data_IF_358468490839
#
_entry.id   IF_358468490839
#
_cell.length_a   1.000
_cell.length_b   1.000
_cell.length_c   1.000
_cell.angle_alpha   90.00
_cell.angle_beta   90.00
_cell.angle_gamma   90.00
#
_symmetry.space_group_name_H-M   'P 1'
#
loop_
_entity.id
_entity.type
_entity.pdbx_description
1 polymer ?
#
# COMPACT_ATOMS: atom_id res chain seq x y z
N UNK A 1 3.29 9.09 -53.33
CA UNK A 1 3.59 9.08 -52.30
C UNK A 1 2.71 8.92 -51.20
N UNK A 2 2.08 8.02 -50.38
CA UNK A 2 1.27 7.83 -49.59
C UNK A 2 2.23 8.32 -48.14
N UNK A 3 1.99 9.14 -47.35
CA UNK A 3 2.53 9.63 -46.08
C UNK A 3 2.55 8.28 -45.22
N UNK A 4 4.04 7.74 -44.69
CA UNK A 4 3.63 7.13 -43.93
C UNK A 4 3.70 7.45 -42.66
N UNK A 5 2.19 7.13 -41.53
CA UNK A 5 2.29 7.42 -40.18
C UNK A 5 3.34 7.79 -39.70
N UNK A 6 4.01 8.79 -39.03
CA UNK A 6 5.17 9.11 -38.06
C UNK A 6 4.44 8.47 -36.55
N UNK A 7 4.88 6.74 -36.60
CA UNK A 7 4.65 6.74 -35.07
C UNK A 7 5.81 7.24 -34.34
N UNK A 8 5.26 8.21 -32.84
CA UNK A 8 5.68 8.82 -32.06
C UNK A 8 6.99 7.71 -31.22
N UNK A 9 8.21 8.19 -31.15
CA UNK A 9 8.96 7.57 -30.87
C UNK A 9 8.54 6.70 -29.43
N UNK A 10 8.52 5.62 -28.99
CA UNK A 10 7.94 5.38 -27.50
C UNK A 10 8.72 6.45 -26.72
N UNK A 11 8.39 7.75 -25.45
CA UNK A 11 9.27 8.20 -24.67
C UNK A 11 9.50 7.42 -23.74
N UNK A 12 10.77 7.01 -23.86
CA UNK A 12 11.53 5.95 -22.69
C UNK A 12 11.98 6.40 -21.91
N UNK A 13 11.58 6.13 -20.39
CA UNK A 13 12.44 6.49 -19.27
C UNK A 13 12.69 5.44 -17.73
N UNK A 14 13.12 6.09 -17.34
CA UNK A 14 14.54 5.51 -16.51
C UNK A 14 14.14 6.01 -15.09
N UNK A 15 14.27 4.93 -13.92
CA UNK A 15 13.67 5.01 -12.92
C UNK A 15 15.30 5.00 -11.79
N UNK A 16 14.89 6.13 -10.39
CA UNK A 16 15.70 5.78 -9.60
C UNK A 16 15.49 6.01 -7.82
N UNK A 17 16.31 5.12 -7.50
CA UNK A 17 15.94 5.43 -6.08
C UNK A 17 16.68 6.55 -5.00
N UNK A 18 18.15 6.81 -5.50
CA UNK A 18 19.34 7.68 -5.03
C UNK A 18 19.37 8.90 -5.80
N UNK A 19 18.90 9.26 -7.19
CA UNK A 19 18.86 10.26 -8.16
C UNK A 19 19.85 10.27 -9.23
N UNK A 20 21.14 9.16 -8.75
CA UNK A 20 21.94 9.06 -9.68
C UNK A 20 22.30 7.84 -10.36
N UNK A 21 21.63 6.49 -10.08
CA UNK A 21 22.38 5.36 -10.41
C UNK A 21 19.99 5.43 -11.55
N UNK A 22 19.88 4.93 -12.65
CA UNK A 22 18.92 5.35 -13.56
C UNK A 22 19.23 3.66 -13.98
N UNK A 23 17.64 3.38 -14.19
CA UNK A 23 17.49 2.18 -14.69
C UNK A 23 16.08 1.91 -15.12
N UNK A 24 15.60 1.01 -16.48
CA UNK A 24 14.22 0.68 -17.32
C UNK A 24 13.00 0.23 -15.79
N UNK A 25 13.56 -0.08 -14.88
CA UNK A 25 12.35 0.21 -13.76
C UNK A 25 12.97 -0.13 -12.22
N UNK A 26 12.07 0.43 -11.57
CA UNK A 26 12.79 0.31 -9.97
C UNK A 26 13.24 -1.07 -9.63
N UNK A 27 14.31 -1.13 -8.89
CA UNK A 27 14.69 -2.74 -8.46
C UNK A 27 14.11 -3.19 -7.59
N UNK A 28 13.38 -2.53 -6.80
CA UNK A 28 12.34 -3.03 -5.90
C UNK A 28 11.01 -2.30 -5.39
N UNK A 29 10.49 -2.44 -4.36
CA UNK A 29 8.76 -1.63 -4.23
C UNK A 29 9.14 -0.43 -3.48
N UNK A 30 8.41 0.51 -4.28
CA UNK A 30 8.59 1.75 -3.52
C UNK A 30 8.21 2.17 -2.12
N UNK A 31 7.60 1.11 -1.37
CA UNK A 31 7.86 1.26 -0.15
C UNK A 31 7.97 0.21 0.73
N UNK A 32 9.18 0.00 0.92
CA UNK A 32 9.71 -1.26 1.65
C UNK A 32 9.33 -1.71 3.11
N UNK A 33 8.68 -0.59 3.67
CA UNK A 33 8.29 -0.86 5.31
C UNK A 33 6.45 -1.14 5.13
N UNK A 34 5.78 -0.85 4.19
CA UNK A 34 4.30 -1.10 4.03
C UNK A 34 3.43 -1.79 4.66
N UNK A 35 4.23 -3.30 4.80
CA UNK A 35 3.66 -4.25 6.04
C UNK A 35 2.77 -4.54 6.85
N UNK A 36 3.16 -3.09 7.88
CA UNK A 36 2.51 -2.95 8.89
C UNK A 36 2.39 -1.37 8.63
N UNK A 37 0.53 -1.05 8.86
CA UNK A 37 0.51 0.78 8.88
C UNK A 37 -0.80 0.10 9.95
N UNK A 38 -0.38 1.07 11.12
CA UNK A 38 -1.36 1.17 12.11
C UNK A 38 -2.58 2.15 12.18
N UNK A 39 -3.26 2.63 12.14
CA UNK A 39 -4.87 3.59 12.12
C UNK A 39 -3.44 4.93 12.65
N UNK A 40 -3.86 6.00 11.45
CA UNK A 40 -3.13 7.21 12.39
C UNK A 40 -1.66 7.38 10.91
N UNK A 41 -0.83 6.11 10.92
CA UNK A 41 0.21 5.91 10.36
C UNK A 41 0.38 6.96 9.04
N UNK A 42 1.33 7.50 8.59
CA UNK A 42 1.88 7.86 7.32
C UNK A 42 3.43 7.56 6.82
N UNK A 43 3.25 6.86 5.67
CA UNK A 43 4.63 6.61 5.24
C UNK A 43 4.69 6.93 3.76
N UNK A 44 5.74 7.69 3.36
CA UNK A 44 6.38 8.23 2.04
C UNK A 44 7.56 7.44 1.62
N UNK A 45 7.43 7.68 0.38
CA UNK A 45 8.56 7.07 -0.17
C UNK A 45 9.03 8.40 -2.03
N UNK A 46 10.22 8.26 -1.76
CA UNK A 46 10.51 9.07 -2.93
C UNK A 46 11.36 8.40 -4.48
N UNK A 47 10.73 8.78 -5.55
CA UNK A 47 11.68 8.26 -6.41
C UNK A 47 11.95 9.06 -7.66
N UNK A 48 12.87 9.20 -8.59
CA UNK A 48 13.37 9.91 -9.70
C UNK A 48 12.48 9.41 -10.99
N UNK A 49 12.23 10.08 -11.87
CA UNK A 49 12.08 9.69 -13.46
C UNK A 49 12.44 10.70 -13.78
N UNK A 50 13.35 10.01 -14.52
CA UNK A 50 14.66 10.47 -15.91
C UNK A 50 13.83 10.37 -17.27
N UNK A 51 13.46 11.54 -17.91
CA UNK A 51 13.32 11.20 -19.04
C UNK A 51 14.60 11.45 -20.27
N UNK A 52 14.42 9.77 -21.07
CA UNK A 52 15.77 9.48 -22.44
C UNK A 52 15.25 9.70 -23.36
N UNK A 53 14.06 10.06 -23.68
CA UNK A 53 13.99 10.84 -24.81
C UNK A 53 14.47 11.82 -25.27
N UNK A 54 14.31 12.20 -26.49
CA UNK A 54 14.64 13.65 -26.97
C UNK A 54 14.35 14.64 -27.58
N UNK A 55 12.74 14.55 -26.54
CA UNK A 55 11.85 15.82 -26.63
C UNK A 55 11.35 16.08 -25.04
N UNK A 56 10.89 16.95 -24.67
CA UNK A 56 10.15 17.12 -23.22
C UNK A 56 8.70 16.10 -23.53
N UNK A 57 9.00 15.99 -22.10
CA UNK A 57 6.95 15.27 -22.05
C UNK A 57 6.22 15.56 -20.54
N UNK A 58 5.31 15.44 -20.46
CA UNK A 58 4.59 16.15 -19.09
C UNK A 58 4.07 14.26 -18.66
N UNK A 59 4.85 14.62 -17.34
CA UNK A 59 4.57 13.35 -16.33
C UNK A 59 3.23 13.47 -15.81
N UNK A 60 2.83 12.10 -15.59
CA UNK A 60 1.40 11.64 -15.12
C UNK A 60 2.10 10.54 -13.65
N UNK A 61 1.37 9.99 -13.16
CA UNK A 61 1.27 9.44 -12.11
C UNK A 61 -0.10 9.13 -11.56
N UNK A 62 -0.32 7.91 -11.59
CA UNK A 62 -2.02 7.00 -11.42
C UNK A 62 -1.38 5.84 -10.53
N UNK A 63 -2.36 6.10 -9.52
CA UNK A 63 -3.07 4.69 -8.85
C UNK A 63 -3.63 4.13 -9.73
N UNK A 64 -3.26 2.76 -9.64
CA UNK A 64 -4.21 0.95 -10.20
C UNK A 64 -3.85 0.01 -9.63
N UNK A 65 -4.72 -1.07 -9.89
CA UNK A 65 -4.23 -2.62 -9.41
C UNK A 65 -4.43 -2.55 -7.82
N UNK A 66 -6.06 -1.78 -6.92
CA UNK A 66 -6.16 -1.58 -5.90
C UNK A 66 -6.92 -2.78 -5.98
N UNK A 67 -6.62 -3.50 -4.68
CA UNK A 67 -7.23 -4.53 -3.81
C UNK A 67 -7.42 -4.14 -2.16
N UNK A 68 -8.50 -4.12 -1.72
CA UNK A 68 -8.53 -4.34 -0.35
C UNK A 68 -9.22 -5.63 0.06
N UNK A 69 -8.64 -6.19 1.09
CA UNK A 69 -9.89 -7.26 1.36
C UNK A 69 -11.44 -6.88 2.14
N UNK A 70 -11.11 -5.45 2.95
CA UNK A 70 -12.70 -4.94 2.89
C UNK A 70 -13.16 -2.98 2.45
N UNK A 71 -14.16 -3.27 2.87
CA UNK A 71 -14.54 -1.68 2.18
C UNK A 71 -13.35 -0.71 3.10
N UNK A 72 -13.73 -0.72 4.56
CA UNK A 72 -12.96 -0.02 5.92
C UNK A 72 -11.89 0.04 5.26
N UNK A 73 -10.56 -0.73 4.67
CA UNK A 73 -9.39 -0.73 4.40
C UNK A 73 -9.79 0.23 3.06
N UNK A 74 -10.33 -0.06 2.12
CA UNK A 74 -10.79 0.59 0.94
C UNK A 74 -10.79 2.20 1.18
N UNK A 75 -11.86 2.35 1.82
CA UNK A 75 -11.92 3.83 2.38
C UNK A 75 -10.93 4.95 3.39
N UNK A 76 -10.21 3.80 3.88
CA UNK A 76 -9.46 4.22 5.20
C UNK A 76 -8.18 4.81 4.97
N UNK A 77 -7.23 3.62 3.81
CA UNK A 77 -6.25 3.91 3.27
C UNK A 77 -6.22 5.08 2.20
N UNK A 78 -5.37 5.85 2.12
CA UNK A 78 -5.54 7.48 0.91
C UNK A 78 -3.98 7.36 0.88
N UNK A 79 -4.13 7.81 -0.85
CA UNK A 79 -2.66 7.80 -1.69
C UNK A 79 -2.73 9.15 -2.21
N UNK A 80 -1.37 9.91 -2.02
CA UNK A 80 -1.10 11.08 -3.02
C UNK A 80 0.37 10.67 -3.36
N UNK A 81 0.62 11.47 -4.52
CA UNK A 81 2.14 11.75 -5.34
C UNK A 81 1.82 13.22 -5.22
N UNK A 82 3.09 13.69 -5.23
CA UNK A 82 3.52 15.27 -5.51
C UNK A 82 5.23 15.51 -6.20
N UNK A 83 4.85 16.40 -6.81
CA UNK A 83 6.47 16.64 -7.76
C UNK A 83 6.86 18.27 -7.13
N UNK A 84 8.18 18.60 -7.46
CA UNK A 84 8.32 19.54 -6.79
C UNK A 84 7.19 21.02 -7.65
N UNK A 85 7.14 20.64 -8.84
CA UNK A 85 5.87 21.87 -8.96
C UNK A 85 4.65 21.54 -9.32
N UNK A 86 3.98 20.48 -8.47
CA UNK A 86 2.78 20.26 -8.60
C UNK A 86 2.27 19.09 -7.34
N UNK A 87 1.32 19.68 -6.50
CA UNK A 87 0.76 18.86 -5.69
C UNK A 87 -0.47 18.01 -5.52
N UNK A 88 -0.80 16.77 -5.58
CA UNK A 88 -1.57 15.98 -5.83
C UNK A 88 -2.75 15.59 -4.90
N UNK A 89 -3.89 15.56 -4.44
CA UNK A 89 -4.66 15.65 -3.63
C UNK A 89 -4.83 14.15 -3.19
N UNK A 90 -5.22 14.34 -1.45
CA UNK A 90 -5.16 12.91 -1.38
C UNK A 90 -6.07 11.88 -2.09
N UNK A 91 -6.41 10.47 -2.49
CA UNK A 91 -7.49 9.82 -2.90
C UNK A 91 -7.57 8.59 -2.40
N UNK A 92 -8.47 8.02 -1.23
CA UNK A 92 -8.85 6.98 -1.07
C UNK A 92 -9.00 5.89 -2.20
N UNK A 93 -7.91 4.40 -1.72
CA UNK A 93 -7.98 3.34 -2.58
C UNK A 93 -9.37 2.49 -3.02
N UNK A 94 -11.05 3.03 -2.33
CA UNK A 94 -12.02 2.55 -3.08
C UNK A 94 -12.65 3.33 -4.41
N UNK A 95 -11.73 4.63 -4.11
CA UNK A 95 -11.79 5.63 -5.56
C UNK A 95 -11.23 5.07 -6.90
N UNK A 96 -10.15 4.45 -6.78
CA UNK A 96 -9.47 3.67 -7.49
C UNK A 96 -9.38 2.67 -8.38
N UNK A 97 -10.59 2.58 -9.21
CA UNK A 97 -11.67 1.78 -9.88
C UNK A 97 -11.81 2.12 -11.22
N UNK A 98 -11.26 2.15 -12.48
CA UNK A 98 -10.09 0.83 -12.93
C UNK A 98 -8.51 1.66 -12.29
N UNK A 99 -8.53 2.68 -12.21
CA UNK A 99 -7.47 3.60 -11.91
C UNK A 99 -7.97 5.13 -11.09
N UNK A 100 -6.87 5.87 -10.98
CA UNK A 100 -6.76 7.47 -10.49
C UNK A 100 -5.56 7.97 -10.75
N UNK A 101 -5.79 9.28 -11.05
CA UNK A 101 -4.91 10.12 -11.29
C UNK A 101 -4.27 11.34 -9.72
N UNK A 102 -3.16 10.57 -9.50
CA UNK A 102 -2.62 11.26 -8.23
C UNK A 102 -1.93 12.70 -8.52
N UNK A 103 -1.10 13.00 -9.47
CA UNK A 103 -0.24 14.17 -10.27
C UNK A 103 0.00 14.01 -11.43
N UNK A 104 -0.22 14.81 -12.00
CA UNK A 104 0.28 15.70 -13.37
C UNK A 104 0.51 17.01 -13.89
N UNK A 105 1.29 17.20 -14.61
CA UNK A 105 1.46 18.12 -15.50
C UNK A 105 2.96 18.27 -15.34
N UNK A 106 3.85 17.93 -14.41
CA UNK A 106 5.39 18.15 -14.53
C UNK A 106 5.96 18.35 -15.82
N UNK A 107 6.41 19.15 -16.41
CA UNK A 107 7.13 18.93 -17.71
C UNK A 107 8.37 18.81 -17.42
N UNK A 108 9.07 17.51 -17.89
CA UNK A 108 10.18 16.68 -17.75
C UNK A 108 11.09 17.03 -19.07
N UNK A 109 11.93 17.83 -19.16
CA UNK A 109 12.68 18.46 -20.24
C UNK A 109 13.82 17.09 -20.77
N UNK A 110 14.06 17.02 -21.86
CA UNK A 110 15.08 15.70 -22.75
C UNK A 110 16.04 15.35 -21.93
N UNK A 111 16.14 14.84 -21.22
CA UNK A 111 17.21 14.13 -20.62
C UNK A 111 17.50 14.23 -19.03
N UNK A 112 16.25 15.34 -18.53
CA UNK A 112 15.96 15.84 -17.39
C UNK A 112 15.52 15.13 -16.47
N UNK A 113 15.43 15.03 -15.54
CA UNK A 113 14.49 14.32 -13.93
C UNK A 113 13.89 15.08 -12.98
N UNK A 114 12.93 14.28 -13.07
CA UNK A 114 11.75 15.12 -11.47
C UNK A 114 11.64 13.82 -10.10
N UNK A 115 11.67 14.57 -9.56
CA UNK A 115 11.43 13.82 -8.07
C UNK A 115 10.21 13.87 -7.76
N UNK A 116 9.36 12.18 -7.62
CA UNK A 116 7.92 11.83 -7.66
C UNK A 116 8.36 11.47 -5.89
N UNK A 117 7.37 12.45 -4.91
CA UNK A 117 7.50 11.84 -3.96
C UNK A 117 5.59 10.91 -3.74
N UNK A 118 5.58 9.98 -3.24
CA UNK A 118 4.29 9.47 -2.97
C UNK A 118 3.84 8.92 -1.27
N UNK A 119 2.56 9.49 -0.92
CA UNK A 119 2.82 8.98 0.67
C UNK A 119 1.24 8.15 0.75
N UNK A 120 0.94 7.11 1.63
CA UNK A 120 0.25 6.36 2.02
C UNK A 120 0.07 7.04 3.19
N UNK A 121 -1.50 7.03 3.44
CA UNK A 121 -1.73 7.52 5.00
C UNK A 121 -3.02 6.38 5.34
N UNK A 122 -2.54 5.62 6.62
CA UNK A 122 -4.34 5.01 6.91
C UNK A 122 -4.73 5.36 8.32
N UNK A 123 -5.91 6.34 7.68
CA UNK A 123 -7.05 6.69 8.37
C UNK A 123 -7.32 6.15 9.89
N UNK A 124 -7.79 7.42 10.75
CA UNK A 124 -8.43 6.47 12.12
C UNK A 124 -9.59 5.98 11.89
N UNK A 125 -9.07 4.33 12.08
CA UNK A 125 -10.50 3.02 12.58
C UNK A 125 -10.27 2.63 13.91
N UNK A 126 -11.80 2.75 14.30
CA UNK A 126 -12.34 2.59 15.58
C UNK A 126 -11.88 1.27 15.65
N UNK A 127 -11.89 0.84 17.07
CA UNK A 127 -12.57 -0.49 17.44
C UNK A 127 -11.69 -2.02 17.19
N UNK A 128 -11.74 -2.71 16.57
CA UNK A 128 -10.88 -3.49 15.51
C UNK A 128 -10.92 -3.52 13.94
N UNK A 129 -11.68 -2.18 13.76
CA UNK A 129 -12.20 -2.49 12.19
C UNK A 129 -10.76 -2.04 11.75
N UNK A 130 -10.42 -3.15 10.57
CA UNK A 130 -8.68 -3.04 9.73
C UNK A 130 -8.17 -4.02 10.30
N UNK A 131 -7.98 -4.63 11.10
CA UNK A 131 -7.81 -5.60 12.15
C UNK A 131 -7.59 -6.90 11.09
N UNK A 132 -6.05 -7.02 10.81
CA UNK A 132 -5.59 -8.42 9.90
C UNK A 132 -6.22 -8.25 8.50
N UNK A 133 -6.48 -7.00 8.14
CA UNK A 133 -6.89 -7.02 6.94
C UNK A 133 -5.97 -6.79 5.75
N UNK A 134 -6.10 -6.62 4.87
CA UNK A 134 -5.07 -6.36 4.13
C UNK A 134 -5.41 -5.82 2.54
N UNK A 135 -4.08 -4.83 1.95
CA UNK A 135 -4.56 -3.97 0.86
C UNK A 135 -3.21 -4.50 0.30
N UNK A 136 -3.70 -4.30 -1.62
CA UNK A 136 -2.32 -3.99 -2.47
C UNK A 136 -2.73 -2.80 -3.32
N UNK A 137 -2.09 -2.28 -4.09
CA UNK A 137 -2.19 -1.44 -5.28
C UNK A 137 -0.57 -1.28 -5.67
N UNK A 138 -0.31 -0.61 -6.92
CA UNK A 138 0.54 -0.24 -8.07
C UNK A 138 0.38 1.30 -8.30
N UNK A 139 1.40 2.08 -8.35
CA UNK A 139 1.49 2.99 -8.85
C UNK A 139 2.00 3.50 -10.54
N UNK A 140 1.21 3.68 -10.85
CA UNK A 140 1.45 3.88 -13.20
C UNK A 140 2.06 4.69 -12.70
N UNK A 141 3.72 5.21 -13.73
CA UNK A 141 4.17 6.29 -13.82
C UNK A 141 4.33 6.31 -15.68
N UNK A 142 3.91 7.68 -16.22
CA UNK A 142 3.91 7.92 -17.40
C UNK A 142 4.38 8.99 -17.98
N UNK A 143 4.43 9.05 -19.42
CA UNK A 143 4.95 10.48 -19.93
C UNK A 143 4.22 10.12 -21.22
N UNK A 144 4.06 11.71 -21.31
CA UNK A 144 2.91 12.24 -22.83
C UNK A 144 3.85 13.51 -23.82
N UNK A 145 3.18 13.61 -24.35
CA UNK A 145 4.03 14.75 -25.13
C UNK A 145 2.35 15.91 -25.35
N UNK A 146 0.81 15.47 -24.85
CA UNK A 146 -0.10 15.89 -24.57
C UNK A 146 -0.31 16.73 -23.48
N UNK A 147 -0.52 17.72 -23.29
CA UNK A 147 -0.35 18.95 -22.16
C UNK A 147 -1.14 18.69 -20.79
N UNK A 148 -1.17 19.03 -19.56
CA UNK A 148 -2.33 19.10 -18.57
C UNK A 148 -3.70 18.98 -19.18
N UNK A 149 -4.81 18.50 -18.55
CA UNK A 149 -6.04 18.03 -19.27
C UNK A 149 -6.23 17.53 -20.59
N UNK A 150 -5.40 17.20 -21.47
CA UNK A 150 -5.83 16.58 -22.68
C UNK A 150 -5.87 15.53 -22.71
N UNK A 151 -5.95 14.68 -21.62
CA UNK A 151 -6.13 13.30 -20.84
C UNK A 151 -7.61 13.12 -19.68
N UNK A 152 -8.74 11.95 -20.31
CA UNK A 152 -9.68 11.40 -19.23
C UNK A 152 -8.95 11.27 -17.96
N UNK A 153 -9.31 12.07 -17.11
CA UNK A 153 -9.31 11.34 -15.76
C UNK A 153 -9.37 9.26 -15.69
N UNK A 154 -9.86 9.02 -16.35
CA UNK A 154 -10.16 7.43 -16.21
C UNK A 154 -8.95 6.97 -17.15
N UNK A 155 -8.31 7.30 -18.39
CA UNK A 155 -7.59 7.26 -19.44
C UNK A 155 -5.51 7.04 -18.83
N UNK A 156 -5.56 6.26 -17.19
CA UNK A 156 -4.42 6.05 -16.55
C UNK A 156 -3.51 5.10 -18.00
N UNK A 157 -4.26 4.63 -18.42
CA UNK A 157 -2.96 3.54 -19.79
C UNK A 157 -2.46 4.45 -20.94
N UNK A 158 -1.80 5.16 -20.52
CA UNK A 158 -0.51 5.54 -21.31
C UNK A 158 0.51 4.70 -21.40
N UNK A 159 1.62 4.90 -21.58
CA UNK A 159 2.86 3.91 -22.01
C UNK A 159 3.70 4.05 -20.55
N UNK A 160 2.17 3.62 -19.61
CA UNK A 160 2.77 3.83 -18.23
C UNK A 160 3.78 2.41 -17.74
N UNK A 161 5.31 2.99 -16.86
CA UNK A 161 5.68 2.03 -16.41
C UNK A 161 5.28 1.68 -14.94
N UNK A 162 4.36 0.23 -14.63
CA UNK A 162 3.70 0.16 -13.16
C UNK A 162 4.61 -0.44 -12.18
N UNK A 163 5.03 0.79 -11.18
CA UNK A 163 5.61 0.13 -9.74
C UNK A 163 4.91 -0.52 -8.89
N UNK A 164 5.46 -2.16 -8.56
CA UNK A 164 4.43 -2.47 -7.42
C UNK A 164 4.82 -1.87 -6.22
N UNK A 165 3.73 -1.58 -5.14
CA UNK A 165 3.65 -1.26 -3.68
C UNK A 165 3.54 -2.81 -3.09
N UNK A 166 4.23 -3.23 -2.85
CA UNK A 166 4.69 -4.42 -1.89
C UNK A 166 5.70 -4.31 -1.20
N UNK A 167 5.69 -4.48 0.29
CA UNK A 167 6.07 -4.69 1.16
C UNK A 167 6.40 -6.33 1.25
N UNK A 168 7.66 -7.00 2.15
CA UNK A 168 7.67 -8.49 2.56
C UNK A 168 6.92 -8.28 3.99
N UNK A 169 6.44 -9.22 4.76
CA UNK A 169 5.28 -9.36 5.25
C UNK A 169 6.26 -9.50 6.78
N UNK A 170 5.98 -8.90 7.22
CA UNK A 170 6.79 -8.85 8.64
C UNK A 170 5.93 -9.59 9.91
N UNK A 171 6.29 -10.99 10.69
CA UNK A 171 5.05 -11.25 11.45
C UNK A 171 5.20 -9.92 13.08
N UNK A 172 4.33 -10.13 13.05
CA UNK A 172 3.61 -9.88 14.56
C UNK A 172 3.80 -10.18 15.52
N UNK A 173 4.87 -9.11 16.69
CA UNK A 173 4.98 -10.06 18.02
C UNK A 173 3.72 -10.14 18.63
N UNK A 174 3.05 -11.64 19.00
CA UNK A 174 1.91 -11.83 19.36
C UNK A 174 1.50 -11.36 20.71
N UNK A 175 1.41 -10.02 20.91
CA UNK A 175 0.45 -9.44 22.31
C UNK A 175 -0.60 -9.93 22.75
N UNK A 176 -1.54 -10.58 21.65
CA UNK A 176 -2.89 -11.34 22.33
C UNK A 176 -2.53 -12.31 23.06
N UNK A 177 -3.10 -11.74 24.29
CA UNK A 177 -3.35 -12.65 25.39
C UNK A 177 -4.91 -13.42 25.35
N UNK A 178 -4.47 -14.48 24.08
CA UNK A 178 -5.13 -15.58 24.02
C UNK A 178 -4.61 -16.89 24.91
N UNK A 179 -5.16 -16.33 26.27
CA UNK A 179 -5.13 -17.42 27.66
C UNK A 179 -5.64 -18.67 26.75
N UNK A 180 -5.27 -19.53 26.02
CA UNK A 180 -5.75 -20.94 25.62
C UNK A 180 -7.13 -21.16 26.54
N UNK A 181 -7.98 -21.02 26.00
CA UNK A 181 -9.25 -21.71 26.38
C UNK A 181 -8.97 -23.00 27.24
N UNK A 182 -8.17 -24.31 26.28
CA UNK A 182 -7.96 -25.44 27.01
C UNK A 182 -6.45 -25.04 28.53
N UNK A 183 -6.27 -24.00 28.68
CA UNK A 183 -5.12 -23.94 30.01
C UNK A 183 -6.42 -23.29 31.38
N UNK A 184 -7.40 -22.90 30.65
CA UNK A 184 -8.67 -22.25 31.96
C UNK A 184 -9.21 -23.62 32.17
N UNK A 185 -9.58 -24.61 30.86
CA UNK A 185 -10.86 -25.64 31.63
C UNK A 185 -9.72 -26.57 32.06
N UNK A 186 -8.45 -26.75 31.82
CA UNK A 186 -7.34 -27.91 32.85
C UNK A 186 -7.54 -27.13 34.13
N UNK A 187 -7.37 -26.05 34.43
CA UNK A 187 -7.33 -25.01 35.78
C UNK A 187 -8.84 -25.60 36.94
N UNK A 188 -10.18 -25.54 35.67
CA UNK A 188 -11.16 -25.72 36.58
C UNK A 188 -11.79 -27.05 36.62
N UNK A 189 -11.04 -28.24 35.69
CA UNK A 189 -10.42 -29.69 36.51
C UNK A 189 -10.10 -29.66 37.57
N UNK A 190 -9.10 -29.55 37.84
CA UNK A 190 -7.92 -29.89 38.57
C UNK A 190 -8.69 -29.01 40.30
N UNK A 191 -9.28 -28.10 40.48
CA UNK A 191 -9.89 -27.65 41.15
C UNK A 191 -11.21 -27.97 41.70
N UNK A 192 -11.81 -28.61 40.33
CA UNK A 192 -13.30 -29.68 40.63
C UNK A 192 -13.10 -31.14 41.54
N UNK A 193 -12.09 -31.45 41.24
CA UNK A 193 -11.19 -33.10 41.48
C UNK A 193 -10.83 -32.70 42.96
N UNK A 194 -10.05 -31.89 43.23
CA UNK A 194 -9.76 -31.57 44.63
C UNK A 194 -10.91 -31.00 45.41
N UNK A 195 -11.83 -30.68 45.35
CA UNK A 195 -12.82 -30.25 46.07
C UNK A 195 -13.85 -31.55 46.14
N UNK A 196 -14.08 -32.17 45.28
CA UNK A 196 -14.85 -33.46 45.83
C UNK A 196 -13.79 -34.58 46.28
N UNK A 197 -12.21 -34.74 46.12
CA UNK A 197 -11.85 -35.69 47.22
C UNK A 197 -11.97 -34.89 48.24
N UNK A 198 -11.73 -33.79 48.83
CA UNK A 198 -11.75 -33.13 49.96
C UNK A 198 -13.24 -33.71 51.39
N UNK A 199 -14.66 -33.51 49.85
CA UNK A 199 -15.76 -33.86 50.43
C UNK A 199 -15.64 -35.10 51.06
N UNK A 200 -15.48 -35.69 50.20
CA UNK A 200 -15.44 -37.51 50.18
C UNK A 200 -14.66 -37.93 51.43
N UNK A 201 -13.60 -37.57 51.71
CA UNK A 201 -12.84 -37.50 52.99
C UNK A 201 -13.49 -37.20 54.18
N UNK A 202 -13.82 -36.05 53.73
CA UNK A 202 -14.96 -35.72 55.28
C UNK A 202 -15.93 -36.31 55.51
N UNK A 203 -16.99 -36.69 54.44
CA UNK A 203 -17.74 -37.63 54.62
C UNK A 203 -17.22 -39.01 55.69
N UNK A 204 -16.76 -39.82 54.95
CA UNK A 204 -15.96 -40.73 55.26
C UNK A 204 -15.56 -40.81 56.36
N UNK A 205 -14.65 -39.98 57.53
CA UNK A 205 -14.89 -39.48 58.87
C UNK A 205 -15.86 -39.57 59.86
N UNK A 206 -17.20 -39.00 59.01
CA UNK A 206 -18.67 -38.93 59.77
C UNK A 206 -18.75 -40.06 59.96
N UNK A 207 -18.54 -41.11 59.09
CA UNK A 207 -19.58 -42.45 59.46
C UNK A 207 -18.67 -43.62 60.01
N UNK A 208 -17.14 -43.31 60.73
CA UNK A 208 -16.46 -43.27 61.24
C UNK A 208 -16.27 -43.25 62.80
N UNK A 209 -17.19 -42.13 63.35
CA UNK A 209 -17.36 -41.00 64.71
C UNK A 209 -18.99 -41.39 65.18
#
# INVERSE_FOLDING_TARGET
MTPVPAQAAPVVMEFSTDGISYAPALPGPLFSTINLVVPGDSQSASFWVRNTSASAGYLRVVLSDVVASSPAIADGITVSSSTPAHTGTAVPLSSASPCRVLVEGDLVPAGGAVKVTSTLVLGNLTGTTGQGDTASLSLGVGMSDAAVGGLPPTSCIGSSTFIPVSGSPVALAYTGSDIPYRLIALSAGVLGVGLFLLVAARRRRREEA
#
